data_IF_787245242951
#
_entry.id   IF_787245242951
#
_cell.length_a   1.000
_cell.length_b   1.000
_cell.length_c   1.000
_cell.angle_alpha   90.00
_cell.angle_beta   90.00
_cell.angle_gamma   90.00
#
_symmetry.space_group_name_H-M   'P 1'
#
loop_
_entity.id
_entity.type
_entity.pdbx_description
1 polymer ?
#
# COMPACT_ATOMS: atom_id res chain seq x y z
N UNK A 1 18.02 8.63 -4.30
CA UNK A 1 16.82 9.30 -4.35
C UNK A 1 16.11 8.49 -4.56
N UNK A 2 15.71 8.03 -5.31
CA UNK A 2 14.24 7.07 -5.24
C UNK A 2 14.36 5.93 -4.43
N UNK A 3 15.25 5.76 -3.86
CA UNK A 3 15.29 4.70 -2.21
C UNK A 3 14.65 5.40 -0.99
N UNK A 4 15.45 6.68 -1.01
CA UNK A 4 14.82 7.81 0.04
C UNK A 4 13.35 7.59 -0.13
N UNK A 5 13.09 8.01 -1.28
CA UNK A 5 11.58 8.15 -1.66
C UNK A 5 10.38 7.07 -1.19
N UNK A 6 11.13 6.45 -1.40
CA UNK A 6 10.44 4.67 -1.32
C UNK A 6 10.24 4.86 0.50
N UNK A 7 11.28 5.04 1.28
CA UNK A 7 11.44 4.84 2.70
C UNK A 7 10.19 6.06 2.95
N UNK A 8 10.13 7.68 2.30
CA UNK A 8 9.34 8.08 2.78
C UNK A 8 7.74 7.84 2.16
N UNK A 9 7.37 7.22 1.39
CA UNK A 9 6.73 6.61 1.21
C UNK A 9 5.67 5.59 1.96
N UNK A 10 6.90 4.50 2.32
CA UNK A 10 6.84 3.30 3.91
C UNK A 10 5.64 4.45 4.84
N UNK A 11 6.68 5.43 5.31
CA UNK A 11 6.10 6.45 6.69
C UNK A 11 4.79 7.38 5.86
N UNK A 12 4.46 7.70 5.12
CA UNK A 12 3.44 8.36 4.88
C UNK A 12 2.14 7.21 4.62
N UNK A 13 2.18 5.93 3.98
CA UNK A 13 1.25 5.32 3.93
C UNK A 13 1.19 4.87 5.66
N UNK A 14 1.98 4.10 6.45
CA UNK A 14 2.28 4.44 8.15
C UNK A 14 0.84 5.34 8.59
N UNK A 15 1.17 6.23 8.68
CA UNK A 15 0.24 7.98 8.47
C UNK A 15 -1.04 7.63 7.89
N UNK A 16 -0.99 7.47 7.08
CA UNK A 16 -2.21 7.40 6.05
C UNK A 16 -3.19 6.53 6.49
N UNK A 17 -2.48 5.41 7.16
CA UNK A 17 -3.66 3.83 7.56
C UNK A 17 -4.13 4.46 8.90
N UNK A 18 -3.25 5.06 9.41
CA UNK A 18 -3.95 5.15 11.36
C UNK A 18 -4.87 6.57 11.24
N UNK A 19 -4.95 7.13 10.05
CA UNK A 19 -6.07 8.51 9.81
C UNK A 19 -6.78 8.02 9.50
N UNK A 20 -6.96 6.60 8.62
CA UNK A 20 -8.01 5.99 7.46
C UNK A 20 -8.73 4.90 8.71
N UNK A 21 -8.06 4.66 9.55
CA UNK A 21 -8.64 3.47 10.64
C UNK A 21 -9.12 4.19 11.55
N UNK A 22 -8.86 5.75 12.06
CA UNK A 22 -9.69 6.40 12.50
C UNK A 22 -10.99 7.66 12.16
N UNK A 23 -11.03 7.57 10.43
CA UNK A 23 -12.31 7.38 9.99
C UNK A 23 -13.47 6.36 9.80
N UNK A 24 -12.50 4.92 9.84
CA UNK A 24 -13.22 3.59 9.45
C UNK A 24 -14.03 3.94 10.89
N UNK A 25 -13.44 3.56 12.04
CA UNK A 25 -14.26 3.64 13.04
C UNK A 25 -15.25 4.89 13.62
N UNK A 26 -15.44 5.65 12.81
CA UNK A 26 -16.39 6.98 13.11
C UNK A 26 -17.32 6.83 12.33
N UNK A 27 -17.13 5.95 10.97
CA UNK A 27 -18.54 5.71 9.96
C UNK A 27 -18.76 4.15 10.05
N UNK A 28 -17.22 3.52 8.98
CA UNK A 28 -17.95 2.51 8.83
C UNK A 28 -16.34 2.00 7.58
N UNK A 29 -16.67 0.61 7.50
CA UNK A 29 -15.66 0.68 6.10
C UNK A 29 -16.08 1.28 4.39
N UNK A 30 -17.45 0.85 4.31
CA UNK A 30 -18.11 1.24 2.88
C UNK A 30 -18.04 2.90 2.90
N UNK A 31 -18.57 3.68 3.92
CA UNK A 31 -19.28 5.12 4.04
C UNK A 31 -17.22 5.56 4.29
N UNK A 32 -16.49 5.15 4.92
CA UNK A 32 -15.29 6.26 4.69
C UNK A 32 -14.09 5.70 3.35
N UNK A 33 -14.28 4.13 3.02
CA UNK A 33 -14.30 4.29 1.81
C UNK A 33 -14.53 5.55 0.68
N UNK A 34 -15.83 6.00 0.66
CA UNK A 34 -16.21 6.56 0.14
C UNK A 34 -15.91 7.90 0.22
N UNK A 35 -15.57 8.29 1.52
CA UNK A 35 -14.99 9.76 1.72
C UNK A 35 -13.98 10.01 1.25
N UNK A 36 -12.62 8.90 1.71
CA UNK A 36 -11.17 8.56 1.54
C UNK A 36 -11.52 9.26 -0.33
N UNK A 37 -12.53 8.68 -1.21
CA UNK A 37 -11.82 8.55 -2.74
C UNK A 37 -12.73 9.81 -3.18
N UNK A 38 -13.66 10.63 -2.59
CA UNK A 38 -14.38 11.99 -2.42
C UNK A 38 -13.29 13.08 -2.30
N UNK A 39 -12.31 13.00 -1.22
CA UNK A 39 -11.59 13.74 -1.00
C UNK A 39 -10.08 14.18 -1.65
N UNK A 40 -9.87 12.58 -1.76
CA UNK A 40 -9.00 11.97 -2.97
C UNK A 40 -8.84 13.11 -4.06
N UNK A 41 -10.19 13.03 -5.45
CA UNK A 41 -10.83 13.19 -6.19
C UNK A 41 -10.49 14.53 -6.32
N UNK A 42 -11.49 14.98 -5.12
CA UNK A 42 -11.52 16.61 -5.27
C UNK A 42 -10.14 17.41 -5.22
N UNK A 43 -9.49 16.70 -4.11
CA UNK A 43 -8.21 17.17 -3.78
C UNK A 43 -7.14 17.37 -5.07
N UNK A 44 -6.78 15.68 -5.34
CA UNK A 44 -6.01 15.86 -6.33
C UNK A 44 -6.55 16.80 -7.80
N UNK A 45 -7.69 16.70 -7.91
CA UNK A 45 -8.55 17.43 -9.01
C UNK A 45 -7.76 18.72 -9.35
N UNK A 46 -7.76 19.42 -7.57
CA UNK A 46 -7.71 21.02 -8.01
C UNK A 46 -5.94 21.38 -7.37
N UNK A 47 -5.40 20.26 -7.42
CA UNK A 47 -3.77 20.36 -7.62
C UNK A 47 -3.41 19.83 -9.34
N UNK A 48 -4.37 19.39 -10.11
CA UNK A 48 -3.64 19.47 -11.44
C UNK A 48 -4.39 20.44 -11.88
N UNK A 49 -5.31 20.68 -11.90
CA UNK A 49 -6.00 22.43 -12.38
C UNK A 49 -5.41 23.50 -12.21
N UNK A 50 -4.67 23.42 -10.63
CA UNK A 50 -3.48 24.84 -10.33
C UNK A 50 -2.23 24.79 -10.78
N UNK A 51 -1.64 23.16 -11.62
CA UNK A 51 -0.59 23.30 -11.92
C UNK A 51 -0.59 22.75 -13.43
N UNK A 52 -1.66 23.26 -13.96
CA UNK A 52 -1.90 23.45 -15.37
C UNK A 52 -1.68 21.68 -16.03
N UNK A 53 -2.17 20.64 -15.36
CA UNK A 53 -2.03 19.46 -15.64
C UNK A 53 -3.20 19.03 -16.54
N UNK A 54 -2.66 18.04 -17.83
CA UNK A 54 -3.46 17.64 -18.35
C UNK A 54 -4.33 16.39 -17.89
N UNK A 55 -6.19 16.71 -17.11
CA UNK A 55 -6.91 16.17 -16.54
C UNK A 55 -7.58 14.61 -17.89
N UNK A 56 -7.61 15.00 -18.56
CA UNK A 56 -7.91 13.50 -19.82
C UNK A 56 -7.05 13.54 -20.58
N UNK A 57 -6.79 12.00 -20.00
CA UNK A 57 -4.74 11.27 -21.21
C UNK A 57 -5.21 10.53 -21.78
N UNK A 58 -5.53 9.98 -22.80
CA UNK A 58 -5.55 8.59 -23.42
C UNK A 58 -4.79 7.44 -23.19
N UNK A 59 -4.27 7.21 -22.41
CA UNK A 59 -3.67 5.97 -22.46
C UNK A 59 -3.41 4.95 -23.43
N UNK A 60 -2.39 3.95 -23.95
CA UNK A 60 -1.98 3.20 -24.97
C UNK A 60 -3.08 2.21 -25.11
N UNK A 61 -3.11 1.87 -23.57
CA UNK A 61 -4.14 0.32 -23.30
C UNK A 61 -4.94 0.70 -22.45
N UNK A 62 -6.38 0.43 -22.43
CA UNK A 62 -7.48 0.64 -21.77
C UNK A 62 -7.17 0.08 -20.04
N UNK A 63 -6.24 -1.01 -19.99
CA UNK A 63 -6.03 -1.82 -18.57
C UNK A 63 -5.22 -0.71 -18.21
N UNK A 64 -4.77 -0.03 -17.98
CA UNK A 64 -3.79 0.84 -17.31
C UNK A 64 -4.40 2.00 -16.96
N UNK A 65 -6.14 2.41 -16.86
CA UNK A 65 -7.24 3.08 -16.18
C UNK A 65 -7.23 2.22 -14.49
N UNK A 66 -7.22 1.03 -14.84
CA UNK A 66 -7.80 -0.18 -13.35
C UNK A 66 -7.02 0.19 -12.04
N UNK A 67 -5.78 0.75 -12.14
CA UNK A 67 -5.63 0.71 -11.20
C UNK A 67 -5.95 0.89 -9.62
N UNK A 68 -6.81 2.79 -9.96
CA UNK A 68 -7.83 2.93 -8.86
C UNK A 68 -8.99 1.44 -8.19
N UNK A 69 -9.55 0.68 -9.74
CA UNK A 69 -10.13 -0.18 -9.60
C UNK A 69 -9.63 -1.38 -8.49
N UNK A 70 -8.46 -1.56 -8.94
CA UNK A 70 -7.52 -2.72 -8.27
C UNK A 70 -7.10 -2.38 -6.59
N UNK A 71 -7.29 -0.72 -6.81
CA UNK A 71 -6.59 -0.40 -5.16
C UNK A 71 -8.12 -0.33 -4.32
N UNK A 72 -8.76 0.03 -4.93
CA UNK A 72 -10.25 -0.50 -3.74
C UNK A 72 -10.24 -1.40 -3.24
N UNK A 73 -10.11 -2.92 -3.83
CA UNK A 73 -10.05 -3.82 -3.41
C UNK A 73 -8.93 -4.11 -2.16
N UNK A 74 -8.13 -3.45 -2.25
CA UNK A 74 -6.80 -3.46 -0.97
C UNK A 74 -7.54 -2.55 0.40
N UNK A 75 -8.44 -1.58 0.28
CA UNK A 75 -8.71 -1.50 1.10
C UNK A 75 -9.71 -2.33 2.12
N UNK A 76 -10.52 -3.15 1.06
CA UNK A 76 -11.75 -3.51 1.53
C UNK A 76 -11.26 -4.89 2.24
N UNK A 77 -9.99 -5.60 1.38
CA UNK A 77 -8.81 -6.99 2.15
C UNK A 77 -8.64 -6.42 3.38
N UNK A 78 -7.91 -5.36 3.74
CA UNK A 78 -7.40 -5.20 4.67
C UNK A 78 -8.38 -5.06 6.11
N UNK A 79 -9.71 -4.48 5.68
CA UNK A 79 -10.60 -4.43 6.18
C UNK A 79 -11.41 -5.21 7.12
N UNK A 80 -11.67 -6.19 5.72
CA UNK A 80 -11.95 -8.08 5.97
C UNK A 80 -11.26 -8.71 6.95
N UNK A 81 -10.31 -8.52 7.17
CA UNK A 81 -8.66 -8.92 8.18
C UNK A 81 -9.20 -8.17 9.51
N UNK A 82 -9.43 -6.53 9.50
CA UNK A 82 -9.24 -6.46 10.78
C UNK A 82 -10.23 -6.78 11.54
N UNK A 83 -9.80 -6.91 12.98
CA UNK A 83 -10.59 -7.56 14.39
C UNK A 83 -10.45 -9.20 14.22
N UNK A 84 -10.56 -9.88 12.92
CA UNK A 84 -10.19 -11.23 12.83
C UNK A 84 -9.20 -11.63 13.11
N UNK A 85 -7.94 -11.33 12.96
CA UNK A 85 -6.46 -12.02 13.39
C UNK A 85 -6.06 -10.51 13.44
N UNK A 86 -4.84 -10.57 14.51
CA UNK A 86 -3.88 -9.29 14.46
C UNK A 86 -2.96 -8.72 13.47
N UNK A 87 -3.12 -7.39 14.45
CA UNK A 87 -2.60 -6.37 13.11
C UNK A 87 -1.09 -6.62 12.73
N UNK A 88 0.00 -7.58 13.43
CA UNK A 88 0.92 -7.79 12.77
C UNK A 88 0.56 -9.01 12.12
N UNK A 89 -0.47 -9.83 11.94
CA UNK A 89 -0.47 -10.74 11.17
C UNK A 89 -0.94 -10.49 9.56
N UNK A 90 -2.22 -9.77 10.03
CA UNK A 90 -2.11 -8.55 8.83
C UNK A 90 -1.28 -8.21 8.07
N UNK A 91 -0.45 -7.39 8.70
CA UNK A 91 0.84 -6.81 8.03
C UNK A 91 1.91 -7.68 7.25
N UNK A 92 2.15 -8.76 8.02
CA UNK A 92 3.15 -10.36 8.15
C UNK A 92 2.49 -10.33 6.19
N UNK A 93 1.16 -10.84 6.49
CA UNK A 93 0.47 -11.51 5.16
C UNK A 93 0.34 -10.37 4.32
N UNK A 94 0.23 -9.35 4.10
CA UNK A 94 0.20 -8.22 3.37
C UNK A 94 1.89 -8.07 2.43
N UNK A 95 2.80 -8.20 3.47
CA UNK A 95 3.93 -8.44 2.88
C UNK A 95 4.53 -9.34 1.92
N UNK A 96 3.69 -10.04 2.40
CA UNK A 96 4.10 -12.05 1.88
C UNK A 96 3.49 -11.93 0.41
N UNK A 97 1.74 -11.36 0.53
CA UNK A 97 1.46 -11.12 -1.04
C UNK A 97 2.62 -10.20 -1.81
N UNK A 98 2.70 -9.24 -1.26
CA UNK A 98 3.48 -7.80 -2.05
C UNK A 98 5.16 -8.66 -2.80
N UNK A 99 5.89 -9.76 -1.58
CA UNK A 99 6.97 -9.66 -1.81
C UNK A 99 6.91 -11.09 -3.18
N UNK A 100 5.33 -12.03 -2.94
CA UNK A 100 5.37 -12.99 -4.32
C UNK A 100 5.27 -12.19 -5.68
N UNK A 101 4.42 -11.47 -5.61
CA UNK A 101 4.22 -10.60 -6.64
C UNK A 101 5.16 -9.71 -7.40
N UNK A 102 5.59 -8.99 -6.69
CA UNK A 102 6.68 -8.35 -6.58
C UNK A 102 8.13 -9.11 -7.30
N UNK A 103 8.23 -10.47 -6.76
CA UNK A 103 9.23 -11.01 -7.33
C UNK A 103 9.02 -11.58 -8.95
N UNK A 104 7.96 -12.19 -9.25
CA UNK A 104 7.16 -12.62 -10.40
C UNK A 104 7.09 -11.11 -11.52
N UNK A 105 6.65 -9.68 -11.11
CA UNK A 105 6.71 -9.12 -11.94
C UNK A 105 8.22 -8.96 -12.36
N UNK A 106 9.22 -8.42 -11.67
CA UNK A 106 10.76 -7.97 -11.72
C UNK A 106 11.58 -9.32 -12.57
N UNK A 107 10.91 -10.93 -12.46
CA UNK A 107 11.24 -11.66 -12.94
C UNK A 107 11.22 -11.90 -14.71
N UNK A 108 10.25 -11.94 -15.17
CA UNK A 108 9.36 -11.67 -16.33
C UNK A 108 8.82 -10.25 -16.72
N UNK A 109 9.46 -9.23 -16.05
CA UNK A 109 9.31 -7.89 -16.83
C UNK A 109 7.40 -7.59 -17.18
N UNK A 110 6.68 -8.00 -16.43
CA UNK A 110 5.28 -8.14 -16.38
C UNK A 110 4.62 -6.79 -16.38
N UNK A 111 3.25 -6.67 -17.49
CA UNK A 111 2.79 -4.88 -17.13
C UNK A 111 4.22 -4.33 -17.68
N UNK A 112 4.86 -4.51 -18.78
CA UNK A 112 5.69 -3.51 -19.07
C UNK A 112 6.78 -2.80 -18.52
N UNK A 113 6.73 -4.08 -17.16
CA UNK A 113 7.91 -3.06 -16.57
C UNK A 113 9.05 -3.59 -16.69
N UNK A 114 10.24 -2.81 -16.49
CA UNK A 114 11.84 -3.46 -16.66
C UNK A 114 12.27 -4.54 -16.15
N UNK A 115 12.71 -5.28 -17.01
CA UNK A 115 12.86 -7.27 -16.39
C UNK A 115 14.26 -7.12 -15.52
N UNK A 116 14.20 -7.12 -14.01
CA UNK A 116 15.17 -7.68 -12.78
C UNK A 116 15.26 -8.89 -12.63
N UNK A 117 16.04 -9.50 -13.61
CA UNK A 117 16.46 -11.54 -13.04
C UNK A 117 16.83 -11.15 -11.67
N UNK A 118 16.15 -12.48 -10.72
CA UNK A 118 16.44 -12.72 -9.88
C UNK A 118 17.65 -12.89 -9.35
N UNK A 119 18.18 -12.59 -8.82
CA UNK A 119 20.15 -12.61 -7.89
C UNK A 119 19.81 -12.96 -6.82
N UNK A 120 21.08 -14.03 -7.24
CA UNK A 120 21.12 -14.72 -6.04
C UNK A 120 21.65 -13.60 -4.48
N UNK A 121 22.18 -12.83 -4.77
CA UNK A 121 21.79 -11.94 -3.27
C UNK A 121 20.32 -11.68 -2.72
N UNK A 122 19.93 -11.58 -3.84
CA UNK A 122 18.37 -11.34 -3.52
C UNK A 122 17.40 -12.52 -3.05
N UNK A 123 18.15 -13.70 -2.48
CA UNK A 123 17.58 -14.96 -1.79
C UNK A 123 17.85 -14.48 -0.42
N UNK A 124 19.41 -13.85 -0.14
CA UNK A 124 19.24 -13.49 1.66
C UNK A 124 18.00 -12.20 2.01
N UNK A 125 18.29 -11.54 1.69
CA UNK A 125 16.63 -10.27 1.31
C UNK A 125 15.29 -11.03 1.84
N UNK A 126 15.39 -12.16 0.73
CA UNK A 126 14.27 -13.06 0.71
C UNK A 126 14.28 -13.62 2.29
N UNK A 127 15.09 -14.39 2.34
CA UNK A 127 15.14 -15.34 3.64
C UNK A 127 14.57 -14.59 4.80
N UNK A 128 15.42 -13.34 5.04
CA UNK A 128 15.15 -12.53 6.46
C UNK A 128 13.73 -12.14 5.75
N UNK A 129 13.30 -11.58 4.78
CA UNK A 129 11.99 -11.17 4.56
C UNK A 129 10.91 -12.41 5.16
N UNK A 130 11.53 -13.65 4.74
CA UNK A 130 10.39 -14.74 4.90
C UNK A 130 10.36 -15.06 6.73
N UNK A 131 11.81 -14.43 7.01
CA UNK A 131 12.30 -15.22 8.81
C UNK A 131 11.10 -13.97 9.65
N UNK A 132 11.47 -12.66 9.22
CA UNK A 132 10.65 -11.59 9.74
C UNK A 132 9.26 -11.27 9.96
N UNK A 133 8.86 -12.34 8.34
CA UNK A 133 7.32 -12.74 8.93
C UNK A 133 6.93 -13.87 9.53
N UNK A 134 7.50 -14.41 9.25
CA UNK A 134 6.95 -15.95 10.36
C UNK A 134 7.18 -15.37 11.87
N UNK A 135 8.25 -14.56 11.96
CA UNK A 135 8.19 -13.82 13.46
C UNK A 135 7.10 -13.21 14.18
N UNK A 136 6.29 -12.13 12.72
CA UNK A 136 5.38 -11.88 13.07
C UNK A 136 3.58 -12.38 12.87
N UNK A 137 3.68 -13.28 12.34
CA UNK A 137 3.16 -14.70 12.17
C UNK A 137 2.52 -15.29 13.75
N UNK A 138 3.51 -14.87 14.61
CA UNK A 138 2.92 -15.91 16.23
C UNK A 138 1.81 -15.56 16.63
N UNK A 139 1.04 -17.02 16.67
CA UNK A 139 0.12 -16.93 17.18
C UNK A 139 -0.56 -15.69 18.53
N UNK A 140 -1.31 -14.77 18.49
CA UNK A 140 -2.27 -14.15 19.24
C UNK A 140 -2.77 -14.85 19.74
N UNK A 141 -3.38 -15.88 20.49
CA UNK A 141 -4.42 -16.26 20.94
C UNK A 141 -5.77 -16.68 20.46
N UNK A 142 -5.82 -16.62 19.04
CA UNK A 142 -7.26 -16.83 18.63
C UNK A 142 -7.63 -17.99 17.45
N UNK A 143 -8.55 -18.59 18.50
CA UNK A 143 -8.74 -19.91 17.76
C UNK A 143 -9.22 -20.54 16.39
N UNK A 144 -8.26 -21.28 15.54
CA UNK A 144 -8.96 -21.33 14.24
C UNK A 144 -10.41 -21.34 14.10
N UNK A 145 -11.10 -20.36 13.57
CA UNK A 145 -12.31 -20.16 12.88
C UNK A 145 -12.27 -20.09 11.46
N UNK A 146 -13.46 -20.29 10.60
CA UNK A 146 -13.31 -19.89 9.25
C UNK A 146 -13.24 -18.63 9.07
N UNK A 147 -13.30 -17.94 9.76
CA UNK A 147 -13.26 -16.48 9.85
C UNK A 147 -11.75 -15.84 9.95
N UNK A 148 -10.89 -16.58 10.83
CA UNK A 148 -9.65 -16.41 11.03
C UNK A 148 -9.01 -16.47 9.50
N UNK A 149 -8.90 -17.63 8.82
CA UNK A 149 -8.58 -18.81 7.71
C UNK A 149 -9.12 -17.33 5.95
N UNK A 150 -9.90 -16.74 6.30
CA UNK A 150 -10.93 -16.13 5.41
C UNK A 150 -10.00 -14.75 5.53
N UNK A 151 -9.20 -14.15 6.95
CA UNK A 151 -9.01 -13.35 6.84
C UNK A 151 -7.08 -13.44 6.30
N UNK A 152 -6.89 -14.30 6.95
CA UNK A 152 -5.24 -14.66 6.13
C UNK A 152 -5.70 -14.56 5.10
N UNK A 153 -5.95 -15.34 4.17
CA UNK A 153 -6.16 -15.11 2.63
C UNK A 153 -6.88 -14.14 2.27
N UNK A 154 -7.26 -13.16 2.63
CA UNK A 154 -7.82 -11.86 1.84
C UNK A 154 -6.58 -11.43 2.40
N UNK A 155 -6.06 -11.01 3.25
CA UNK A 155 -4.50 -10.20 3.95
C UNK A 155 -3.20 -10.65 2.76
N UNK A 156 -3.06 -11.72 2.62
CA UNK A 156 -2.63 -12.19 1.65
C UNK A 156 -2.86 -11.56 0.12
N UNK A 157 -3.75 -12.10 -0.51
CA UNK A 157 -4.34 -11.26 -1.67
C UNK A 157 -4.45 -9.83 -1.83
N UNK A 158 -4.64 -8.97 -0.49
CA UNK A 158 -4.39 -7.62 -0.43
C UNK A 158 -3.43 -7.14 -1.13
N UNK A 159 -1.91 -8.19 -0.20
CA UNK A 159 -0.71 -7.72 -0.81
C UNK A 159 -0.55 -7.43 -2.14
N UNK A 160 -1.17 -8.77 -2.85
CA UNK A 160 -1.17 -8.55 -4.37
C UNK A 160 -1.90 -7.01 -5.11
N UNK A 161 -2.95 -7.36 -4.71
CA UNK A 161 -3.47 -6.30 -5.05
C UNK A 161 -3.04 -4.70 -5.51
N UNK A 162 -2.40 -4.93 -4.20
CA UNK A 162 -1.44 -3.39 -3.47
C UNK A 162 -0.49 -3.09 -4.68
N UNK A 163 0.38 -4.12 -4.57
CA UNK A 163 1.46 -4.15 -5.84
C UNK A 163 1.05 -4.55 -7.02
N UNK A 164 -0.11 -4.77 -7.37
CA UNK A 164 -0.52 -4.66 -9.06
C UNK A 164 -1.38 -3.30 -9.06
N UNK A 165 -1.67 -2.55 -8.47
CA UNK A 165 -2.32 -1.54 -8.49
C UNK A 165 -1.37 -0.32 -8.85
N UNK A 166 -0.54 -0.17 -7.72
CA UNK A 166 0.96 0.36 -8.10
C UNK A 166 1.85 0.59 -9.48
N UNK A 167 1.45 -1.05 -9.38
CA UNK A 167 2.32 -0.76 -10.89
C UNK A 167 1.33 -0.49 -12.18
N UNK A 168 0.03 -0.68 -11.98
CA UNK A 168 -0.65 -0.27 -13.21
C UNK A 168 -0.77 1.45 -13.03
N UNK A 169 -0.87 2.00 -11.99
CA UNK A 169 -0.99 3.61 -11.84
C UNK A 169 0.83 3.98 -12.58
N UNK A 170 1.76 3.04 -12.02
CA UNK A 170 3.09 3.39 -12.27
C UNK A 170 3.32 3.86 -13.70
N UNK A 171 2.64 2.42 -14.82
CA UNK A 171 2.65 2.66 -16.14
C UNK A 171 1.58 3.63 -16.55
N UNK A 172 0.62 4.16 -16.22
CA UNK A 172 -0.41 5.15 -16.39
C UNK A 172 0.64 6.34 -16.39
N UNK A 173 1.32 6.15 -15.25
CA UNK A 173 1.66 7.80 -14.82
C UNK A 173 2.99 8.18 -15.77
N UNK A 174 3.61 7.34 -16.50
CA UNK A 174 4.42 7.24 -17.59
C UNK A 174 4.03 8.18 -18.90
N UNK A 175 2.67 7.75 -19.07
CA UNK A 175 2.24 9.01 -20.15
C UNK A 175 1.42 9.81 -19.58
N UNK A 176 0.64 10.06 -18.63
CA UNK A 176 -0.23 10.85 -18.01
C UNK A 176 0.73 11.58 -17.10
N UNK A 177 1.73 11.68 -16.80
CA UNK A 177 2.31 12.45 -15.46
C UNK A 177 1.93 11.49 -14.24
N UNK A 178 2.96 11.53 -13.15
CA UNK A 178 2.23 11.62 -11.93
C UNK A 178 0.97 11.67 -10.92
N UNK A 179 0.89 12.74 -11.46
CA UNK A 179 0.00 13.78 -10.51
C UNK A 179 -1.13 13.38 -11.08
N UNK A 180 -1.37 13.53 -12.64
CA UNK A 180 -2.59 12.85 -13.29
C UNK A 180 -2.79 11.45 -12.79
N UNK A 181 -1.55 10.61 -13.24
CA UNK A 181 -2.12 9.47 -12.72
C UNK A 181 -2.72 9.38 -11.19
N UNK A 182 -2.32 9.74 -10.12
CA UNK A 182 -2.74 9.84 -9.02
C UNK A 182 -4.26 10.43 -8.77
N UNK A 183 -4.85 11.18 -9.34
CA UNK A 183 -6.04 11.84 -10.08
C UNK A 183 -6.47 10.86 -10.47
N UNK A 184 -6.76 10.42 -11.47
CA UNK A 184 -7.55 8.82 -12.71
C UNK A 184 -7.97 7.64 -11.32
N UNK A 185 -6.45 7.54 -10.13
CA UNK A 185 -6.54 6.22 -9.87
C UNK A 185 -7.30 7.10 -8.96
N UNK A 186 -7.84 7.96 -7.96
CA UNK A 186 -9.06 8.56 -7.48
C UNK A 186 -10.40 8.41 -8.25
N UNK A 187 -10.24 9.17 -9.14
CA UNK A 187 -11.49 9.30 -10.11
C UNK A 187 -12.27 7.87 -10.46
N UNK A 188 -11.07 6.75 -10.72
CA UNK A 188 -11.88 5.37 -10.96
C UNK A 188 -12.08 4.58 -10.03
N UNK A 189 -11.64 4.54 -8.72
CA UNK A 189 -11.83 4.04 -7.21
C UNK A 189 -12.98 4.61 -6.84
N UNK A 190 -13.33 5.73 -7.28
CA UNK A 190 -14.47 6.08 -6.65
C UNK A 190 -15.96 5.56 -6.96
N UNK A 191 -16.31 5.82 -8.29
CA UNK A 191 -17.71 4.97 -8.75
C UNK A 191 -17.63 3.20 -7.88
N UNK A 192 -16.58 2.77 -8.07
CA UNK A 192 -16.67 1.17 -7.28
C UNK A 192 -16.50 1.37 -5.65
N UNK A 193 -16.06 1.92 -5.35
CA UNK A 193 -16.67 2.35 -3.73
C UNK A 193 -17.93 2.65 -3.37
N UNK A 194 -18.52 3.65 -4.35
CA UNK A 194 -20.09 3.86 -4.33
C UNK A 194 -20.51 3.09 -4.63
N UNK A 195 -21.04 2.37 -5.98
CA UNK A 195 -21.39 0.79 -6.28
C UNK A 195 -21.19 -0.15 -5.14
N UNK A 196 -20.16 -0.41 -4.82
CA UNK A 196 -19.99 -1.45 -3.22
C UNK A 196 -20.57 -1.07 -1.71
N UNK A 197 -20.53 0.51 -2.03
CA UNK A 197 -21.49 0.83 -0.65
C UNK A 197 -22.75 0.53 -0.92
N UNK A 198 -23.32 1.16 -1.89
CA UNK A 198 -25.00 0.82 -2.58
C UNK A 198 -25.19 -0.64 -2.42
N UNK A 199 -24.57 -1.21 -2.98
CA UNK A 199 -24.80 -2.49 -3.03
C UNK A 199 -24.94 -3.57 -1.41
N UNK A 200 -23.68 -3.24 -0.60
CA UNK A 200 -23.70 -4.24 0.60
C UNK A 200 -25.24 -3.42 1.08
N UNK A 201 -25.45 -2.32 1.54
CA UNK A 201 -26.00 -1.71 2.06
C UNK A 201 -28.00 -1.63 1.94
N UNK A 202 -27.90 -2.26 0.80
CA UNK A 202 -29.64 -2.45 -0.25
C UNK A 202 -29.96 -1.10 -0.04
N UNK A 203 -29.37 -0.34 -0.88
CA UNK A 203 -29.86 0.75 -1.23
C UNK A 203 -29.73 1.85 0.43
N UNK A 204 -29.98 3.39 0.41
CA UNK A 204 -29.92 4.53 0.63
C UNK A 204 -30.45 4.43 2.06
N UNK A 205 -29.36 3.41 3.04
CA UNK A 205 -30.28 3.88 4.54
C UNK A 205 -28.44 4.34 5.00
N UNK A 206 -27.88 5.23 4.68
CA UNK A 206 -26.80 6.48 4.51
C UNK A 206 -27.32 7.61 5.56
N UNK A 207 -27.79 7.00 6.96
CA UNK A 207 -27.68 8.23 7.77
C UNK A 207 -26.05 8.62 7.69
N UNK A 208 -25.63 9.84 7.07
CA UNK A 208 -24.28 10.30 7.37
C UNK A 208 -24.59 10.67 8.42
N UNK A 209 -23.98 10.72 9.95
CA UNK A 209 -24.09 11.51 11.11
C UNK A 209 -22.76 11.75 10.46
N UNK A 210 -22.80 13.31 9.84
CA UNK A 210 -22.01 14.00 10.20
C UNK A 210 -21.24 14.48 11.58
N UNK A 211 -19.99 13.88 11.76
CA UNK A 211 -19.59 13.61 12.77
C UNK A 211 -18.70 15.17 13.03
N UNK A 212 -18.83 16.02 14.73
CA UNK A 212 -18.31 16.46 15.36
C UNK A 212 -16.88 17.06 14.66
N UNK A 213 -16.71 18.65 14.23
CA UNK A 213 -15.55 19.29 13.52
C UNK A 213 -14.45 18.95 14.54
N UNK A 214 -14.93 18.33 15.83
CA UNK A 214 -13.64 17.97 16.64
C UNK A 214 -12.38 17.65 16.17
N UNK A 215 -12.47 16.54 15.14
CA UNK A 215 -11.92 15.38 14.43
C UNK A 215 -11.51 15.71 12.91
N UNK A 216 -11.07 16.87 12.44
CA UNK A 216 -11.26 17.05 11.01
C UNK A 216 -9.88 16.16 10.49
N UNK A 217 -9.33 16.36 10.92
CA UNK A 217 -7.94 15.74 10.87
C UNK A 217 -7.92 14.31 10.58
N UNK A 218 -9.16 13.75 10.41
CA UNK A 218 -9.93 12.53 9.68
C UNK A 218 -9.85 11.93 8.50
N UNK A 219 -10.14 13.68 7.94
CA UNK A 219 -10.34 13.74 6.83
C UNK A 219 -9.33 13.70 5.77
N UNK A 220 -8.35 13.80 6.39
CA UNK A 220 -6.93 14.50 5.81
C UNK A 220 -6.36 13.07 5.11
N UNK A 221 -6.76 11.60 5.62
CA UNK A 221 -6.46 9.99 4.72
C UNK A 221 -6.65 10.29 3.59
N UNK A 222 -7.40 11.06 2.60
CA UNK A 222 -7.55 10.95 1.17
C UNK A 222 -6.86 11.85 0.30
N UNK A 223 -6.08 12.69 1.41
CA UNK A 223 -5.07 13.87 0.88
C UNK A 223 -3.84 12.89 0.96
N UNK A 224 -3.60 12.17 1.91
CA UNK A 224 -2.33 11.15 2.14
C UNK A 224 -2.26 10.41 1.12
N UNK A 225 -3.68 10.07 0.72
CA UNK A 225 -3.74 8.63 -0.30
C UNK A 225 -3.13 9.34 -1.50
N UNK A 226 -3.69 10.65 -1.99
CA UNK A 226 -3.03 11.48 -3.41
C UNK A 226 -1.66 11.05 -3.50
N UNK A 227 -1.15 12.05 -2.41
CA UNK A 227 0.11 12.05 -1.98
C UNK A 227 1.15 11.09 -2.32
N UNK A 228 0.37 9.56 -1.65
CA UNK A 228 0.90 8.09 -1.37
C UNK A 228 0.92 7.58 -3.18
N UNK A 229 -0.35 7.56 -3.91
CA UNK A 229 -0.07 7.30 -5.52
C UNK A 229 0.62 7.98 -6.27
N UNK A 230 0.68 9.81 -6.02
CA UNK A 230 1.69 10.04 -6.35
C UNK A 230 3.37 10.13 -6.56
N UNK A 231 3.28 9.36 -5.47
CA UNK A 231 4.81 9.06 -4.94
C UNK A 231 5.28 7.72 -5.64
N UNK A 232 4.31 6.55 -5.71
CA UNK A 232 4.02 5.96 -6.34
C UNK A 232 5.02 5.40 -7.87
N UNK A 233 3.64 6.56 -8.19
CA UNK A 233 3.97 6.81 -9.81
C UNK A 233 4.87 7.53 -9.96
N UNK A 234 5.68 8.17 -9.23
CA UNK A 234 7.36 8.63 -9.33
C UNK A 234 8.31 7.38 -9.16
N UNK A 235 8.01 6.69 -8.67
CA UNK A 235 9.27 5.93 -7.90
C UNK A 235 8.85 4.27 -8.46
N UNK A 236 7.46 3.77 -8.91
CA UNK A 236 7.42 2.73 -9.66
C UNK A 236 8.29 2.38 -10.71
N UNK A 237 8.63 3.40 -11.63
CA UNK A 237 8.99 2.71 -12.76
C UNK A 237 10.57 3.28 -13.10
N UNK A 238 11.00 3.34 -11.48
CA UNK A 238 12.09 3.87 -11.66
C UNK A 238 13.28 2.80 -10.24
N UNK A 239 12.23 1.86 -9.65
CA UNK A 239 12.70 0.68 -8.53
C UNK A 239 12.33 -0.26 -8.90
N UNK A 240 12.84 -1.53 -9.08
CA UNK A 240 12.43 -2.74 -9.01
C UNK A 240 11.51 -3.33 -7.92
N UNK A 241 10.20 -3.51 -8.23
CA UNK A 241 9.08 -3.87 -7.30
C UNK A 241 9.65 -4.16 -6.11
N UNK A 242 10.07 -5.71 -6.11
CA UNK A 242 10.65 -6.32 -4.78
C UNK A 242 11.27 -5.76 -3.78
N UNK A 243 11.91 -4.44 -4.51
CA UNK A 243 13.17 -3.56 -3.52
C UNK A 243 12.49 -2.45 -3.17
N UNK A 244 11.17 -2.01 -4.15
CA UNK A 244 10.43 -0.86 -3.48
C UNK A 244 9.67 -1.72 -2.38
N UNK A 245 9.07 -2.81 -2.65
CA UNK A 245 8.09 -3.57 -1.50
C UNK A 245 9.03 -3.12 0.07
N UNK A 246 9.80 -4.11 0.31
CA UNK A 246 10.69 -3.93 1.13
C UNK A 246 11.33 -2.68 1.40
N UNK A 247 12.14 -1.83 0.99
CA UNK A 247 11.71 -0.20 1.87
C UNK A 247 10.89 0.19 1.86
N UNK A 248 9.42 0.62 1.98
CA UNK A 248 8.42 0.74 1.95
C UNK A 248 7.86 0.42 3.00
N UNK A 249 8.26 -0.65 3.09
CA UNK A 249 7.40 -2.40 4.17
C UNK A 249 8.51 -1.62 5.35
N UNK A 250 10.08 -1.65 5.08
CA UNK A 250 10.74 -1.09 6.77
C UNK A 250 10.60 0.33 7.33
N UNK A 251 10.24 1.38 6.49
CA UNK A 251 9.75 2.59 6.91
C UNK A 251 8.33 2.75 7.77
N UNK A 252 7.61 1.86 7.05
CA UNK A 252 6.22 1.83 7.29
C UNK A 252 6.16 0.84 8.66
N UNK A 253 6.92 0.10 8.95
CA UNK A 253 6.68 -0.76 10.55
C UNK A 253 7.09 0.22 11.23
N UNK A 254 8.31 1.00 11.52
CA UNK A 254 9.24 1.63 12.33
C UNK A 254 7.94 2.69 12.19
N UNK A 255 7.47 3.62 11.27
CA UNK A 255 6.76 4.60 11.60
C UNK A 255 5.45 4.05 12.11
N UNK A 256 4.76 3.24 11.54
CA UNK A 256 3.77 2.56 12.85
C UNK A 256 4.23 2.41 14.27
N UNK A 257 4.82 1.77 15.10
CA UNK A 257 5.70 1.54 15.94
C UNK A 257 5.87 3.17 17.09
N UNK A 258 6.59 4.29 16.35
CA UNK A 258 6.46 5.51 16.71
C UNK A 258 5.13 5.97 16.47
N UNK A 259 4.11 5.76 16.10
CA UNK A 259 2.80 6.21 16.31
C UNK A 259 1.97 5.42 16.97
N UNK A 260 2.30 4.12 17.73
CA UNK A 260 2.25 3.61 18.68
C UNK A 260 2.01 3.92 19.83
N UNK A 261 3.60 4.29 20.10
CA UNK A 261 3.92 5.18 21.39
C UNK A 261 3.27 6.46 21.46
N UNK A 262 2.82 7.07 20.23
CA UNK A 262 2.65 8.79 20.62
C UNK A 262 1.27 8.26 20.90
N UNK A 263 0.18 7.39 20.42
CA UNK A 263 -1.11 7.35 20.55
C UNK A 263 -1.07 6.47 22.33
N UNK A 264 -0.31 6.13 22.72
CA UNK A 264 -0.09 5.22 24.05
C UNK A 264 -0.75 4.09 24.18
N UNK A 265 -0.73 3.14 22.86
CA UNK A 265 -1.07 2.35 22.68
C UNK A 265 -0.03 1.13 22.74
N UNK A 266 1.24 1.08 23.53
CA UNK A 266 2.25 0.48 23.30
C UNK A 266 3.18 -0.07 21.89
N UNK A 267 3.93 -0.28 22.11
CA UNK A 267 4.58 -1.21 20.87
C UNK A 267 5.00 -2.78 21.10
N UNK A 268 4.62 -3.61 19.50
CA UNK A 268 4.48 -4.70 19.69
C UNK A 268 6.30 -5.17 19.25
N UNK A 269 6.93 -5.82 20.52
CA UNK A 269 8.04 -6.48 20.49
C UNK A 269 8.15 -7.19 19.25
N UNK A 270 7.10 -8.12 18.58
CA UNK A 270 7.17 -8.77 17.46
C UNK A 270 7.40 -8.38 16.63
N UNK A 271 6.21 -7.32 16.22
CA UNK A 271 6.51 -6.40 14.82
C UNK A 271 8.24 -5.93 15.16
N UNK A 272 8.39 -4.91 15.79
CA UNK A 272 9.51 -4.57 16.20
C UNK A 272 10.57 -5.53 15.72
N UNK A 273 10.54 -6.89 16.26
CA UNK A 273 11.90 -7.98 15.87
C UNK A 273 11.77 -8.60 14.67
N UNK A 274 10.39 -8.65 13.96
CA UNK A 274 10.16 -9.11 12.77
C UNK A 274 10.14 -7.96 11.56
N UNK A 275 10.44 -6.80 12.16
CA UNK A 275 10.73 -5.52 11.05
C UNK A 275 12.06 -5.29 11.03
N UNK A 276 12.61 -5.56 12.31
CA UNK A 276 14.08 -5.37 12.46
C UNK A 276 14.90 -6.34 11.56
N UNK A 277 14.31 -7.80 11.65
CA UNK A 277 15.11 -8.93 10.65
C UNK A 277 14.94 -8.58 9.31
N UNK A 278 13.69 -7.79 8.73
CA UNK A 278 13.22 -7.68 7.48
C UNK A 278 14.65 -6.53 6.51
N UNK A 279 14.56 -5.21 7.38
CA UNK A 279 15.02 -3.97 7.60
C UNK A 279 16.95 -4.73 7.56
N UNK A 280 17.73 -5.82 8.28
CA UNK A 280 18.86 -6.35 8.24
C UNK A 280 19.03 -6.97 7.34
N UNK A 281 18.01 -7.68 6.59
CA UNK A 281 17.96 -8.35 4.85
C UNK A 281 18.28 -7.82 3.83
N UNK A 282 17.60 -6.46 4.27
CA UNK A 282 17.53 -5.62 2.80
C UNK A 282 18.96 -4.67 3.15
N UNK A 283 19.33 -4.36 3.98
CA UNK A 283 20.42 -3.48 4.27
C UNK A 283 21.68 -4.33 3.75
N UNK A 284 21.78 -6.13 4.05
CA UNK A 284 22.99 -7.13 3.73
C UNK A 284 22.74 -7.00 2.14
N UNK A 285 21.37 -7.39 1.53
CA UNK A 285 21.00 -7.30 0.23
C UNK A 285 22.24 -6.12 -0.50
N UNK A 286 21.44 -5.25 -0.06
CA UNK A 286 21.85 -3.83 -0.92
C UNK A 286 23.53 -3.24 -0.48
N UNK A 287 24.06 -4.00 0.33
CA UNK A 287 25.58 -4.31 0.21
C UNK A 287 26.34 -4.90 -0.47
N UNK A 288 25.45 -6.20 -0.69
CA UNK A 288 26.01 -7.39 -1.73
C UNK A 288 26.03 -6.62 -2.97
N UNK A 289 24.84 -6.22 -3.31
CA UNK A 289 24.89 -5.74 -4.49
C UNK A 289 25.21 -4.59 -4.89
N UNK A 290 25.76 -3.81 -4.28
CA UNK A 290 26.77 -2.81 -4.30
C UNK A 290 28.04 -2.71 -4.46
N UNK A 291 28.80 -4.45 -3.65
CA UNK A 291 30.00 -4.73 -4.01
C UNK A 291 29.87 -5.75 -5.09
N UNK A 292 28.82 -6.47 -6.13
CA UNK A 292 28.86 -6.92 -6.93
C UNK A 292 29.27 -6.48 -8.48
N UNK A 293 28.32 -5.02 -8.29
CA UNK A 293 28.62 -3.87 -9.17
C UNK A 293 30.22 -3.52 -9.39
N UNK A 294 30.53 -2.95 -7.96
CA UNK A 294 31.86 -2.68 -8.17
C UNK A 294 32.84 -3.93 -9.05
N UNK A 295 32.93 -5.20 -8.49
CA UNK A 295 33.66 -5.68 -9.35
C UNK A 295 33.16 -6.23 -10.73
N UNK A 296 32.21 -5.65 -11.40
CA UNK A 296 32.07 -6.00 -13.01
C UNK A 296 32.47 -4.41 -13.90
N UNK A 297 33.02 -3.25 -12.93
CA UNK A 297 33.64 -2.69 -13.58
C UNK A 297 35.06 -2.85 -13.23
N UNK A 298 35.53 -3.52 -12.46
CA UNK A 298 36.96 -4.31 -13.13
C UNK A 298 37.24 -4.96 -13.98
#
# INVERSE_FOLDING_TARGET
>A
MYNLLSLVIGAVVAIMIAINGQLTSAYDLFVSAVIIHVIGTVFSLIVCLCRHQKILVKAEAPWMYLGGAIGVFTTFGNNLSYGRISMTSIVALVLFGQTVISLLIDSFGLMGMEKHPFKKTSVIGLVFALAGMLVMLQPSGGGSNAGAAMAVAASFVTGIFLVLARTVNGRLAEQAGALTGSFINHLVGLPITVLIMLFVRHGVDASFTVLPVHSWWIYCGGMLGVLTVFLYNVVVPKVASFRLTILTFVAQVFTSLVLDVLFGNGYSKVTLIGGALVAAGMLVNMILDAMQAKQSEQ
#
